data_IF_975550071327
#
_entry.id   IF_975550071327
#
_cell.length_a   1.000
_cell.length_b   1.000
_cell.length_c   1.000
_cell.angle_alpha   90.00
_cell.angle_beta   90.00
_cell.angle_gamma   90.00
#
_symmetry.space_group_name_H-M   'P 1'
#
loop_
_entity.id
_entity.type
_entity.pdbx_description
1 polymer ?
#
# COMPACT_ATOMS: atom_id res chain seq x y z
N UNK A 1 30.84 -9.70 37.26
CA UNK A 1 31.45 -10.22 36.07
C UNK A 1 30.43 -10.08 34.97
N UNK A 2 30.86 -9.49 34.32
CA UNK A 2 29.80 -9.20 32.71
C UNK A 2 30.04 -10.01 32.25
N UNK A 3 28.71 -10.61 31.20
CA UNK A 3 28.97 -11.49 30.42
C UNK A 3 29.54 -11.14 29.21
N UNK A 4 31.04 -11.38 28.22
CA UNK A 4 31.65 -11.41 27.13
C UNK A 4 30.63 -11.74 26.04
N UNK A 5 30.30 -10.45 25.07
CA UNK A 5 29.27 -10.04 24.31
C UNK A 5 29.95 -11.02 23.08
N UNK A 6 29.40 -12.77 22.67
CA UNK A 6 30.31 -13.53 21.43
C UNK A 6 30.03 -12.26 20.03
N UNK A 7 31.10 -12.33 19.52
CA UNK A 7 31.72 -12.35 17.88
C UNK A 7 30.69 -12.94 17.00
N UNK A 8 29.89 -12.17 15.90
CA UNK A 8 29.54 -13.20 15.11
C UNK A 8 30.26 -13.35 14.50
N UNK A 9 30.30 -14.66 13.80
CA UNK A 9 31.28 -14.90 12.76
C UNK A 9 30.77 -14.23 11.37
N UNK A 10 32.04 -13.78 10.61
CA UNK A 10 32.01 -12.92 9.60
C UNK A 10 31.61 -13.95 8.12
N UNK A 11 30.47 -14.20 7.66
CA UNK A 11 30.18 -14.98 6.71
C UNK A 11 31.39 -14.37 5.47
N UNK A 12 32.43 -15.45 5.39
CA UNK A 12 33.12 -15.36 4.35
C UNK A 12 32.99 -14.50 2.91
N UNK A 13 32.98 -13.80 1.70
CA UNK A 13 32.07 -14.16 0.97
C UNK A 13 32.63 -14.89 0.08
N UNK A 14 32.00 -15.71 -0.37
CA UNK A 14 32.44 -17.36 -1.78
C UNK A 14 33.04 -16.40 -2.71
N UNK A 15 34.57 -16.58 -2.90
CA UNK A 15 35.19 -16.13 -3.86
C UNK A 15 34.76 -16.92 -4.82
N UNK A 16 34.46 -16.09 -5.98
CA UNK A 16 33.97 -16.44 -7.23
C UNK A 16 35.02 -17.65 -7.87
N UNK A 17 35.10 -18.79 -8.32
CA UNK A 17 36.57 -19.49 -9.05
C UNK A 17 37.18 -18.57 -9.92
N UNK A 18 38.31 -19.00 -9.39
CA UNK A 18 39.34 -17.69 -10.24
C UNK A 18 39.09 -18.53 -11.91
N UNK A 19 39.03 -17.79 -13.04
CA UNK A 19 38.71 -18.53 -14.47
C UNK A 19 40.10 -19.04 -14.75
N UNK A 20 40.59 -20.80 -14.40
CA UNK A 20 41.61 -20.88 -15.23
C UNK A 20 41.85 -20.55 -16.35
N UNK A 21 42.56 -19.43 -16.37
CA UNK A 21 43.70 -18.70 -17.97
C UNK A 21 44.18 -19.20 -18.39
N UNK A 22 44.08 -19.94 -19.81
CA UNK A 22 45.49 -20.78 -20.47
C UNK A 22 46.51 -20.08 -21.00
N UNK A 23 47.69 -19.82 -20.41
CA UNK A 23 48.97 -19.34 -20.35
C UNK A 23 49.07 -19.50 -22.03
N UNK A 24 48.60 -20.14 -23.00
CA UNK A 24 48.46 -19.95 -24.18
C UNK A 24 48.14 -19.08 -25.34
N UNK A 25 47.20 -18.25 -24.47
CA UNK A 25 46.31 -17.60 -25.31
C UNK A 25 45.87 -16.17 -24.42
N UNK A 26 46.58 -15.06 -24.65
CA UNK A 26 46.65 -13.99 -23.90
C UNK A 26 45.36 -13.29 -24.28
N UNK A 27 44.16 -12.55 -24.03
CA UNK A 27 43.12 -12.20 -23.65
C UNK A 27 43.56 -10.30 -23.80
N UNK A 28 43.45 -10.52 -25.37
CA UNK A 28 43.83 -9.65 -26.14
C UNK A 28 42.95 -8.41 -25.88
N UNK A 29 43.35 -6.85 -25.12
CA UNK A 29 42.01 -6.22 -24.76
C UNK A 29 41.41 -5.36 -25.90
N UNK A 30 40.29 -5.59 -25.34
CA UNK A 30 38.87 -4.96 -26.36
C UNK A 30 39.14 -3.18 -26.30
N UNK A 31 39.30 -2.83 -27.74
CA UNK A 31 38.59 -1.73 -28.00
C UNK A 31 37.99 -1.18 -28.10
N UNK A 32 37.10 -0.20 -27.95
CA UNK A 32 35.29 0.17 -28.01
C UNK A 32 35.60 1.65 -28.89
N UNK A 33 36.51 2.06 -28.96
CA UNK A 33 36.62 3.04 -29.63
C UNK A 33 35.57 3.26 -30.76
N UNK A 34 35.91 4.45 -31.51
CA UNK A 34 35.57 4.30 -33.37
C UNK A 34 36.09 3.06 -34.38
N UNK A 35 35.52 2.71 -35.07
CA UNK A 35 36.39 1.40 -35.55
C UNK A 35 36.69 0.16 -34.36
N UNK A 36 36.36 0.34 -33.80
CA UNK A 36 36.97 -1.07 -32.30
C UNK A 36 36.04 -1.89 -32.35
N UNK A 37 35.83 -2.70 -31.21
CA UNK A 37 34.68 -4.17 -30.55
C UNK A 37 33.47 -3.51 -30.44
N UNK A 38 32.06 -4.05 -30.96
CA UNK A 38 31.28 -3.68 -29.95
C UNK A 38 31.42 -3.52 -28.62
N UNK A 39 30.70 -2.63 -27.75
CA UNK A 39 30.63 -2.36 -26.65
C UNK A 39 29.62 -3.50 -26.28
N UNK A 40 30.40 -4.18 -24.78
CA UNK A 40 28.94 -5.44 -24.26
C UNK A 40 27.63 -4.82 -23.91
N UNK A 41 26.88 -5.98 -23.95
CA UNK A 41 25.16 -5.18 -23.56
C UNK A 41 25.08 -4.87 -22.63
N UNK A 42 24.61 -3.60 -22.06
CA UNK A 42 24.32 -3.03 -21.19
C UNK A 42 22.70 -2.92 -20.89
N UNK A 43 22.03 -2.62 -19.98
CA UNK A 43 21.17 -1.89 -19.58
C UNK A 43 21.24 -0.59 -20.04
N UNK A 44 20.15 -0.25 -20.53
CA UNK A 44 19.88 1.67 -21.53
C UNK A 44 18.33 2.10 -21.20
N UNK A 45 17.68 1.48 -20.00
CA UNK A 45 16.49 1.91 -19.91
C UNK A 45 16.66 2.84 -18.83
N UNK A 46 17.80 3.98 -18.23
CA UNK A 46 18.24 5.42 -18.06
C UNK A 46 18.20 6.22 -19.31
N UNK A 47 18.54 5.61 -20.53
CA UNK A 47 18.82 6.28 -21.46
C UNK A 47 17.78 6.51 -22.66
N UNK A 48 16.82 6.01 -22.59
CA UNK A 48 15.65 5.48 -23.40
C UNK A 48 14.84 6.74 -23.50
N UNK A 49 14.63 7.18 -24.65
CA UNK A 49 13.75 8.05 -24.46
C UNK A 49 11.64 7.70 -24.74
N UNK A 50 11.28 7.85 -23.17
CA UNK A 50 10.19 6.93 -22.96
C UNK A 50 9.09 8.11 -23.54
N UNK A 51 7.82 7.15 -23.81
CA UNK A 51 6.97 8.23 -24.22
C UNK A 51 6.65 9.31 -22.63
N UNK A 52 6.36 10.39 -23.47
CA UNK A 52 5.33 11.30 -22.49
C UNK A 52 5.02 11.14 -20.89
N UNK A 53 4.11 9.99 -21.08
CA UNK A 53 2.82 9.69 -20.36
C UNK A 53 4.11 9.19 -19.04
N UNK A 54 4.39 8.12 -19.66
CA UNK A 54 5.63 7.26 -18.71
C UNK A 54 6.77 8.03 -17.89
N UNK A 55 7.24 9.15 -18.65
CA UNK A 55 7.88 10.23 -17.97
C UNK A 55 6.98 11.35 -16.83
N UNK A 56 6.02 11.51 -17.20
CA UNK A 56 5.28 12.09 -16.29
C UNK A 56 4.69 11.15 -14.87
N UNK A 57 4.50 9.89 -15.30
CA UNK A 57 4.10 9.32 -14.01
C UNK A 57 5.60 8.92 -13.17
N UNK A 58 6.59 8.70 -13.90
CA UNK A 58 8.01 8.18 -12.98
C UNK A 58 8.70 9.74 -12.31
N UNK A 59 8.16 10.84 -13.01
CA UNK A 59 8.33 11.93 -12.50
C UNK A 59 7.68 12.63 -11.13
N UNK A 60 5.96 12.15 -11.34
CA UNK A 60 5.16 12.61 -10.17
C UNK A 60 5.64 11.77 -8.83
N UNK A 61 5.91 10.38 -9.69
CA UNK A 61 6.58 9.36 -8.68
C UNK A 61 7.86 9.94 -7.36
N UNK A 62 8.85 10.12 -8.13
CA UNK A 62 9.79 10.44 -7.64
C UNK A 62 10.05 11.75 -7.09
N UNK A 63 8.73 13.14 -7.33
CA UNK A 63 8.89 14.47 -6.69
C UNK A 63 8.00 13.98 -5.06
N UNK A 64 7.23 13.21 -5.23
CA UNK A 64 6.27 12.71 -4.18
C UNK A 64 6.87 11.60 -3.28
N UNK A 65 8.23 11.51 -3.58
CA UNK A 65 9.18 10.91 -2.42
C UNK A 65 10.34 11.87 -1.86
N UNK A 66 10.88 12.86 -3.10
CA UNK A 66 11.54 13.97 -3.01
C UNK A 66 11.21 15.50 -1.76
N UNK A 67 9.59 15.74 -2.39
CA UNK A 67 9.31 16.84 -1.93
C UNK A 67 9.41 16.80 -0.11
N UNK A 68 8.84 17.02 1.10
CA UNK A 68 7.94 17.20 2.19
C UNK A 68 6.55 17.12 1.72
N UNK A 69 6.61 15.81 2.27
CA UNK A 69 4.65 16.00 1.84
C UNK A 69 3.79 16.59 2.92
N UNK A 70 2.90 17.30 3.10
CA UNK A 70 2.06 17.32 4.14
C UNK A 70 1.31 16.30 4.77
N UNK A 71 0.93 16.69 6.23
CA UNK A 71 0.59 15.04 7.34
C UNK A 71 -0.46 14.78 6.35
N UNK A 72 -1.47 15.42 5.82
CA UNK A 72 -2.74 14.94 5.49
C UNK A 72 -2.50 14.29 4.13
N UNK A 73 -1.70 14.63 3.50
CA UNK A 73 -1.44 13.59 1.84
C UNK A 73 -0.44 12.05 2.36
N UNK A 74 0.64 12.41 3.37
CA UNK A 74 1.49 11.42 4.00
C UNK A 74 0.16 10.37 5.11
N UNK A 75 -0.56 10.16 5.08
CA UNK A 75 -1.43 9.58 5.61
C UNK A 75 -1.84 8.08 4.95
N UNK A 76 -2.01 8.62 3.32
CA UNK A 76 -2.30 7.92 2.20
C UNK A 76 -1.16 6.98 1.90
N UNK A 77 -0.09 7.30 2.54
CA UNK A 77 1.06 6.24 2.43
C UNK A 77 0.96 5.01 3.33
N UNK A 78 -0.02 5.60 4.67
CA UNK A 78 -0.05 4.15 5.31
C UNK A 78 -1.27 3.49 5.06
N UNK A 79 -1.19 2.61 4.52
CA UNK A 79 -2.26 1.81 4.13
C UNK A 79 -2.14 0.58 4.44
N UNK A 80 -3.26 -0.74 4.72
CA UNK A 80 -3.76 -1.90 5.09
C UNK A 80 -2.98 -2.87 3.61
N UNK A 81 -1.69 -2.55 3.90
CA UNK A 81 -0.95 -4.11 2.44
C UNK A 81 -0.57 -4.79 2.96
N UNK A 82 -0.52 -6.30 1.96
CA UNK A 82 -0.57 -7.19 1.96
C UNK A 82 1.50 -7.45 2.01
N UNK A 83 1.93 -6.44 1.48
CA UNK A 83 3.66 -6.37 1.33
C UNK A 83 4.72 -5.83 2.25
N UNK A 84 3.98 -5.65 3.28
CA UNK A 84 4.90 -5.10 4.26
C UNK A 84 6.05 -6.17 5.17
N UNK A 85 5.87 -7.15 4.78
CA UNK A 85 6.17 -8.76 5.27
C UNK A 85 7.68 -8.68 4.97
N UNK A 86 8.29 -8.31 4.28
CA UNK A 86 9.24 -9.16 3.56
C UNK A 86 10.73 -8.32 4.13
N UNK A 87 10.76 -7.50 5.26
CA UNK A 87 11.96 -6.56 5.83
C UNK A 87 12.50 -6.56 7.16
N UNK A 88 11.59 -7.01 8.05
CA UNK A 88 12.17 -7.59 9.25
C UNK A 88 12.01 -8.99 10.08
N UNK A 89 12.79 -9.65 9.23
CA UNK A 89 12.56 -10.96 10.06
C UNK A 89 13.71 -11.08 10.89
N UNK A 90 14.10 -10.67 11.64
CA UNK A 90 15.31 -10.68 12.61
C UNK A 90 15.49 -9.75 14.16
N UNK A 91 14.17 -9.70 14.68
CA UNK A 91 13.96 -9.44 15.94
C UNK A 91 12.28 -9.05 16.72
N UNK A 92 12.40 -10.44 17.46
CA UNK A 92 11.60 -10.24 18.48
C UNK A 92 9.99 -11.65 18.16
N UNK A 93 10.20 -12.32 18.68
CA UNK A 93 8.58 -13.16 18.97
C UNK A 93 7.39 -12.48 19.08
N UNK A 94 7.71 -11.09 19.81
CA UNK A 94 6.28 -10.49 20.14
C UNK A 94 5.69 -9.52 18.88
N UNK A 95 6.71 -8.88 17.78
CA UNK A 95 6.46 -7.72 16.71
C UNK A 95 5.76 -9.01 15.51
N UNK A 96 5.86 -9.95 15.88
CA UNK A 96 5.47 -10.80 14.43
C UNK A 96 4.21 -11.04 14.79
N UNK A 97 3.51 -11.14 15.73
CA UNK A 97 1.80 -11.09 15.96
C UNK A 97 1.27 -10.33 15.83
N UNK A 98 1.60 -8.83 15.58
CA UNK A 98 1.01 -7.97 15.44
C UNK A 98 1.10 -7.31 13.80
N UNK A 99 2.10 -7.76 12.93
CA UNK A 99 2.44 -8.21 11.43
C UNK A 99 1.72 -9.13 10.70
N UNK A 100 1.44 -10.34 11.43
CA UNK A 100 0.78 -11.49 10.69
C UNK A 100 -0.79 -10.72 11.07
N UNK A 101 -1.07 -10.13 12.11
CA UNK A 101 -2.75 -10.07 12.32
C UNK A 101 -2.78 -8.51 11.06
N UNK A 102 -1.74 -8.24 10.67
CA UNK A 102 -2.39 -6.69 9.47
C UNK A 102 -2.32 -7.44 8.48
N UNK A 103 -1.82 -8.29 8.04
CA UNK A 103 -1.59 -8.77 6.56
C UNK A 103 -2.88 -10.09 6.71
N UNK A 104 -3.91 -10.30 7.74
CA UNK A 104 -4.88 -11.08 7.78
C UNK A 104 -6.24 -10.31 7.81
N UNK A 105 -5.67 -9.08 8.69
CA UNK A 105 -7.13 -8.04 8.56
C UNK A 105 -7.43 -7.33 7.31
N UNK A 106 -6.30 -7.23 6.35
CA UNK A 106 -6.57 -6.94 5.03
C UNK A 106 -7.26 -7.90 3.82
N UNK A 107 -7.00 -9.61 4.25
CA UNK A 107 -7.55 -10.52 3.59
C UNK A 107 -8.96 -10.55 3.52
N UNK A 108 -8.88 -10.29 5.19
CA UNK A 108 -10.39 -10.73 5.74
C UNK A 108 -11.44 -9.65 5.29
N UNK A 109 -10.85 -8.52 5.21
CA UNK A 109 -11.46 -7.24 5.14
C UNK A 109 -11.95 -7.47 4.01
N UNK A 110 -11.19 -7.72 2.59
CA UNK A 110 -11.57 -8.02 1.02
C UNK A 110 -12.09 -9.23 0.94
N UNK A 111 -12.74 -10.23 1.44
CA UNK A 111 -13.12 -11.31 1.31
C UNK A 111 -14.46 -11.05 2.48
N UNK A 112 -14.58 -10.15 3.28
CA UNK A 112 -16.15 -9.63 3.56
C UNK A 112 -16.83 -8.55 2.82
N UNK A 113 -16.09 -8.11 2.26
CA UNK A 113 -16.67 -6.48 1.20
C UNK A 113 -17.25 -7.82 0.09
N UNK A 114 -16.20 -9.03 -0.73
CA UNK A 114 -17.12 -9.49 -1.41
C UNK A 114 -18.16 -10.59 -1.58
N UNK A 115 -18.31 -10.79 0.06
CA UNK A 115 -19.73 -11.18 0.38
C UNK A 115 -20.66 -10.25 0.34
N UNK A 116 -20.69 -9.26 0.81
CA UNK A 116 -21.53 -7.93 0.45
C UNK A 116 -21.17 -7.47 -1.32
N UNK A 117 -21.27 -7.41 -1.65
CA UNK A 117 -21.23 -7.42 -3.07
C UNK A 117 -22.47 -7.24 -3.78
N UNK A 118 -22.44 -6.03 -4.31
CA UNK A 118 -23.84 -5.80 -4.90
C UNK A 118 -23.82 -6.23 -5.94
N UNK A 119 -25.23 -6.47 -6.03
CA UNK A 119 -25.92 -7.32 -7.97
C UNK A 119 -25.02 -6.67 -9.11
N UNK A 120 -24.78 -7.61 -9.86
CA UNK A 120 -24.69 -7.23 -11.20
C UNK A 120 -26.14 -6.36 -12.17
N UNK A 121 -25.78 -5.51 -12.74
CA UNK A 121 -26.64 -4.98 -13.82
C UNK A 121 -27.76 -6.35 -14.38
N UNK A 122 -27.56 -7.58 -14.84
CA UNK A 122 -27.84 -8.56 -15.43
C UNK A 122 -29.05 -8.50 -14.17
N UNK A 123 -28.64 -9.28 -12.70
CA UNK A 123 -29.29 -9.84 -11.59
C UNK A 123 -30.20 -8.93 -11.29
N UNK A 124 -29.61 -7.19 -11.33
CA UNK A 124 -30.95 -6.37 -10.92
C UNK A 124 -32.03 -5.72 -11.61
N UNK A 125 -31.57 -6.22 -13.43
CA UNK A 125 -32.59 -6.16 -14.13
C UNK A 125 -33.79 -6.99 -14.02
N UNK A 126 -33.03 -8.35 -13.97
CA UNK A 126 -33.93 -9.66 -13.49
C UNK A 126 -34.60 -9.51 -12.47
N UNK A 127 -34.25 -8.92 -11.49
CA UNK A 127 -34.80 -9.30 -9.82
C UNK A 127 -36.12 -7.80 -9.94
N UNK A 128 -36.23 -6.88 -10.93
CA UNK A 128 -36.73 -5.69 -11.26
C UNK A 128 -38.08 -6.21 -12.12
N UNK A 129 -37.99 -7.24 -12.84
CA UNK A 129 -38.80 -7.60 -14.08
C UNK A 129 -39.34 -8.74 -13.32
N UNK A 130 -38.97 -9.57 -12.41
CA UNK A 130 -39.74 -10.33 -11.58
C UNK A 130 -40.57 -9.84 -10.49
N UNK A 131 -39.84 -8.60 -9.76
CA UNK A 131 -40.79 -7.72 -9.09
C UNK A 131 -42.49 -7.06 -9.71
N UNK A 132 -42.10 -6.62 -11.11
CA UNK A 132 -42.87 -5.70 -11.92
C UNK A 132 -43.82 -7.31 -12.11
N UNK A 133 -43.70 -8.22 -12.52
CA UNK A 133 -44.53 -9.48 -12.91
C UNK A 133 -45.35 -9.82 -11.45
N UNK A 134 -44.84 -10.02 -10.13
CA UNK A 134 -45.45 -9.92 -9.36
C UNK A 134 -46.45 -9.31 -9.10
N UNK A 135 -46.04 -7.85 -8.82
CA UNK A 135 -47.15 -6.52 -8.85
C UNK A 135 -48.06 -6.80 -10.03
N UNK A 136 -48.05 -6.91 -11.09
CA UNK A 136 -49.03 -7.18 -11.64
C UNK A 136 -50.08 -8.60 -12.03
N UNK A 137 -49.32 -9.06 -10.95
CA UNK A 137 -50.39 -10.57 -10.58
C UNK A 137 -50.84 -10.39 -9.16
N UNK A 138 -50.72 -9.07 -8.68
CA UNK A 138 -51.24 -9.07 -7.27
C UNK A 138 -50.62 -9.57 -5.92
N UNK A 139 -49.74 -9.94 -6.23
CA UNK A 139 -48.94 -11.62 -4.86
C UNK A 139 -48.13 -10.22 -4.65
N UNK A 140 -48.07 -10.58 -2.83
CA UNK A 140 -47.58 -10.01 -1.75
C UNK A 140 -45.85 -10.10 -2.12
N UNK A 141 -45.17 -8.96 -2.53
CA UNK A 141 -43.73 -9.00 -2.34
C UNK A 141 -43.24 -8.77 -0.94
N UNK A 142 -42.12 -9.71 -0.85
CA UNK A 142 -41.28 -9.36 0.45
C UNK A 142 -40.24 -8.99 -0.32
N UNK A 143 -40.38 -7.56 -0.07
CA UNK A 143 -39.06 -6.61 -0.34
C UNK A 143 -38.25 -6.69 0.92
N UNK A 144 -37.35 -7.92 1.40
CA UNK A 144 -35.89 -7.26 2.10
C UNK A 144 -34.94 -6.07 1.43
N UNK A 145 -34.38 -5.31 1.59
CA UNK A 145 -33.84 -4.60 1.44
C UNK A 145 -32.05 -5.42 1.34
N UNK A 146 -31.42 -5.42 0.00
CA UNK A 146 -30.35 -6.22 0.40
C UNK A 146 -29.19 -5.65 1.39
N UNK A 147 -28.58 -6.23 2.05
CA UNK A 147 -27.52 -5.92 2.99
C UNK A 147 -25.84 -5.69 2.26
N UNK A 148 -25.55 -4.52 1.64
CA UNK A 148 -24.80 -4.71 0.65
C UNK A 148 -23.38 -3.15 0.42
N UNK A 149 -22.84 -3.66 0.09
CA UNK A 149 -21.43 -2.58 0.00
C UNK A 149 -22.25 -1.37 -0.34
N UNK A 150 -21.84 -0.29 0.23
CA UNK A 150 -22.46 0.88 -0.54
C UNK A 150 -21.22 1.99 -0.99
N UNK A 151 -21.18 3.04 -1.70
CA UNK A 151 -20.36 3.32 -2.84
C UNK A 151 -20.49 4.29 -3.65
N UNK A 152 -19.42 5.35 -3.91
CA UNK A 152 -19.56 6.26 -4.23
C UNK A 152 -19.81 7.25 -3.24
N UNK A 153 -18.52 8.77 -3.69
CA UNK A 153 -18.27 9.52 -2.30
C UNK A 153 -19.16 10.41 -1.71
N UNK A 154 -20.60 11.05 -2.86
CA UNK A 154 -21.10 11.58 -2.23
C UNK A 154 -22.32 10.63 -1.45
N UNK A 155 -22.79 9.49 -1.61
CA UNK A 155 -23.37 8.55 -0.61
C UNK A 155 -23.05 8.26 0.26
N UNK A 156 -21.38 7.95 0.12
CA UNK A 156 -20.72 7.42 1.68
C UNK A 156 -20.58 8.76 2.51
N UNK A 157 -20.38 9.68 1.60
CA UNK A 157 -20.43 11.63 2.46
C UNK A 157 -21.95 11.11 3.39
N UNK A 158 -23.30 11.43 2.78
CA UNK A 158 -24.19 10.99 3.25
C UNK A 158 -24.14 10.56 4.56
N UNK A 159 -24.10 9.15 4.14
CA UNK A 159 -24.07 8.05 5.23
C UNK A 159 -23.29 8.14 6.48
N UNK A 160 -22.34 8.74 6.36
CA UNK A 160 -21.04 9.02 7.35
C UNK A 160 -21.95 10.44 8.26
N UNK A 161 -22.60 10.99 7.59
CA UNK A 161 -23.07 12.32 8.21
C UNK A 161 -24.21 11.64 9.15
N UNK A 162 -24.88 10.92 8.68
CA UNK A 162 -26.08 10.37 9.42
C UNK A 162 -25.69 9.61 10.51
N UNK A 163 -24.77 9.47 11.04
CA UNK A 163 -24.01 8.05 11.68
C UNK A 163 -24.20 6.43 11.22
N UNK A 164 -24.65 6.72 9.73
CA UNK A 164 -25.15 4.73 9.37
C UNK A 164 -24.26 3.90 9.12
N UNK A 165 -23.14 5.14 8.98
CA UNK A 165 -21.34 4.10 8.42
C UNK A 165 -21.06 3.07 9.92
N UNK A 166 -20.82 2.01 9.64
CA UNK A 166 -19.91 1.00 10.33
C UNK A 166 -18.73 1.03 10.19
N UNK A 167 -18.43 1.09 8.89
CA UNK A 167 -16.78 0.98 8.33
C UNK A 167 -16.66 1.53 6.77
N UNK A 168 -15.68 2.79 6.94
CA UNK A 168 -15.40 3.15 5.75
C UNK A 168 -13.85 2.91 5.39
N UNK A 169 -14.07 2.79 3.87
CA UNK A 169 -12.96 1.97 3.53
C UNK A 169 -12.28 2.65 1.90
N UNK A 170 -11.04 3.72 2.22
CA UNK A 170 -10.81 4.41 1.51
C UNK A 170 -9.47 4.14 0.33
N UNK A 171 -9.35 4.33 -0.92
CA UNK A 171 -8.57 4.15 -1.61
C UNK A 171 -7.45 5.08 -1.71
N UNK A 172 -6.26 4.78 -1.48
CA UNK A 172 -4.90 5.48 -1.53
C UNK A 172 -4.29 6.07 -2.97
N UNK A 173 -4.93 5.98 -4.07
CA UNK A 173 -4.35 6.25 -5.08
C UNK A 173 -5.30 7.08 -5.72
N UNK A 174 -6.19 7.48 -5.28
CA UNK A 174 -7.32 8.56 -5.53
C UNK A 174 -6.46 9.59 -6.73
N UNK A 175 -6.76 9.66 -7.82
CA UNK A 175 -6.36 11.45 -8.52
C UNK A 175 -7.56 11.99 -9.27
N UNK A 176 -7.91 13.43 -8.98
CA UNK A 176 -7.16 14.32 -7.69
C UNK A 176 -7.65 13.60 -6.19
N UNK A 177 -6.75 13.88 -5.40
CA UNK A 177 -6.57 13.03 -3.91
C UNK A 177 -7.50 14.03 -3.51
N UNK A 178 -7.87 15.38 -3.56
CA UNK A 178 -8.39 16.37 -3.03
C UNK A 178 -10.03 15.62 -2.72
N UNK A 179 -10.42 14.58 -3.61
CA UNK A 179 -11.44 14.31 -3.26
C UNK A 179 -11.77 12.89 -1.90
N UNK A 180 -10.77 12.83 -1.52
CA UNK A 180 -10.68 12.00 -0.66
C UNK A 180 -10.13 12.27 0.70
N UNK A 181 -9.24 13.61 0.64
CA UNK A 181 -8.19 14.09 1.89
C UNK A 181 -8.58 14.21 2.89
N UNK A 182 -9.90 14.96 3.11
CA UNK A 182 -10.89 15.19 4.29
C UNK A 182 -11.25 14.29 5.03
N UNK A 183 -11.86 12.98 4.31
CA UNK A 183 -12.90 11.93 4.48
C UNK A 183 -12.21 11.12 5.86
N UNK A 184 -10.71 11.05 5.64
CA UNK A 184 -10.24 10.73 7.01
C UNK A 184 -10.62 11.43 8.70
N UNK A 185 -10.63 12.69 8.56
CA UNK A 185 -10.96 13.67 9.57
C UNK A 185 -12.32 13.76 9.58
N UNK A 186 -13.05 13.77 8.75
CA UNK A 186 -14.39 13.23 8.56
C UNK A 186 -14.84 12.26 9.18
N UNK A 187 -14.42 11.14 9.04
CA UNK A 187 -14.39 9.71 9.52
C UNK A 187 -14.38 9.58 11.06
N UNK A 188 -13.29 10.41 11.94
CA UNK A 188 -12.56 10.44 12.98
C UNK A 188 -13.88 11.61 13.91
N UNK A 189 -14.17 12.43 13.27
CA UNK A 189 -15.18 13.88 13.84
C UNK A 189 -16.35 12.78 14.26
N UNK A 190 -16.89 12.22 13.28
CA UNK A 190 -18.05 11.05 13.62
C UNK A 190 -18.24 10.08 14.31
N UNK A 191 -16.47 9.71 14.98
CA UNK A 191 -15.85 8.60 15.81
C UNK A 191 -16.34 7.03 14.85
N UNK A 192 -16.36 7.13 13.30
CA UNK A 192 -16.37 6.41 12.55
C UNK A 192 -15.28 5.51 12.05
N UNK A 193 -15.40 3.98 12.00
CA UNK A 193 -13.70 3.37 11.73
C UNK A 193 -13.60 3.36 10.14
N UNK A 194 -12.42 3.69 10.27
CA UNK A 194 -12.35 4.06 8.47
C UNK A 194 -10.89 3.43 8.41
N UNK A 195 -10.36 2.72 7.01
CA UNK A 195 -9.47 1.95 6.59
C UNK A 195 -8.21 2.87 4.81
N UNK A 196 -7.37 2.75 5.20
CA UNK A 196 -6.90 3.30 4.05
C UNK A 196 -6.49 2.00 3.11
N UNK A 197 -6.65 1.91 1.75
CA UNK A 197 -6.63 0.34 1.07
C UNK A 197 -5.92 1.09 -0.07
N UNK A 198 -4.92 -0.23 -0.38
CA UNK A 198 -4.01 -0.05 -1.51
C UNK A 198 -4.73 -0.38 -2.76
N UNK A 199 -5.06 0.79 -3.86
CA UNK A 199 -5.71 0.04 -4.93
C UNK A 199 -7.18 0.19 -5.07
N UNK A 200 -7.24 1.43 -5.78
CA UNK A 200 -9.12 2.13 -6.03
C UNK A 200 -9.59 1.02 -6.86
N UNK A 201 -8.81 0.22 -8.20
CA UNK A 201 -9.62 -0.92 -9.29
C UNK A 201 -9.38 -2.00 -8.55
N UNK A 202 -8.84 -2.14 -7.59
CA UNK A 202 -9.21 -3.74 -6.31
C UNK A 202 -10.62 -3.26 -5.71
N UNK A 203 -10.98 -1.68 -4.76
CA UNK A 203 -11.91 -1.73 -4.40
C UNK A 203 -13.27 -1.70 -5.78
N UNK A 204 -12.83 -1.00 -6.77
CA UNK A 204 -13.89 -1.00 -8.17
C UNK A 204 -14.40 -2.68 -8.02
N UNK A 205 -13.43 -3.64 -8.03
CA UNK A 205 -13.86 -5.15 -8.81
C UNK A 205 -14.75 -5.01 -7.68
N UNK A 206 -14.87 -4.84 -6.53
CA UNK A 206 -15.83 -5.19 -5.27
C UNK A 206 -17.55 -4.94 -6.08
N UNK A 207 -17.49 -3.71 -6.34
CA UNK A 207 -18.54 -2.98 -6.97
C UNK A 207 -18.72 -3.23 -8.32
N UNK A 208 -18.30 -4.05 -8.78
CA UNK A 208 -18.48 -4.16 -10.48
C UNK A 208 -18.46 -2.84 -11.49
N UNK A 209 -17.09 -1.99 -10.57
CA UNK A 209 -16.92 -0.34 -11.34
C UNK A 209 -14.93 -0.79 -11.73
N UNK A 210 -15.14 -0.04 -12.73
CA UNK A 210 -13.53 0.10 -13.08
C UNK A 210 -12.70 0.31 -11.94
N UNK A 211 -13.18 1.53 -10.91
CA UNK A 211 -12.46 2.26 -9.89
C UNK A 211 -13.31 2.66 -8.96
N UNK A 212 -13.32 2.42 -7.59
CA UNK A 212 -13.82 2.84 -6.74
C UNK A 212 -13.29 3.47 -5.70
N UNK A 213 -13.51 5.03 -5.30
CA UNK A 213 -12.64 5.88 -4.52
C UNK A 213 -13.01 5.69 -3.44
N UNK A 214 -14.24 4.99 -2.49
CA UNK A 214 -14.84 5.11 -1.50
C UNK A 214 -15.66 4.07 -0.99
N UNK A 215 -15.91 2.57 -0.43
CA UNK A 215 -16.74 1.90 -0.27
C UNK A 215 -17.17 2.25 1.49
N UNK A 216 -18.43 2.12 2.05
CA UNK A 216 -18.85 1.66 3.09
C UNK A 216 -19.79 0.60 3.50
N UNK A 217 -19.67 -0.05 4.72
CA UNK A 217 -20.35 -1.22 4.83
C UNK A 217 -21.23 -0.33 5.72
N UNK A 218 -22.48 -0.48 5.98
CA UNK A 218 -23.96 0.04 6.68
C UNK A 218 -24.43 -0.91 8.01
N UNK A 219 -24.29 -2.34 7.71
CA UNK A 219 -24.69 -3.39 8.13
C UNK A 219 -24.43 -4.12 8.05
N UNK A 220 -23.97 -5.44 9.17
CA UNK A 220 -23.62 -6.88 8.15
C UNK A 220 -24.71 -7.98 9.02
N UNK A 221 -24.58 -9.01 8.46
CA UNK A 221 -25.61 -9.87 8.74
C UNK A 221 -24.97 -10.87 10.09
N UNK A 222 -25.83 -11.19 10.76
CA UNK A 222 -25.14 -11.79 12.26
C UNK A 222 -24.52 -12.72 12.02
N UNK A 223 -24.26 -13.82 11.20
CA UNK A 223 -23.37 -14.58 11.14
C UNK A 223 -21.85 -14.09 11.32
N UNK A 224 -21.77 -13.10 9.98
CA UNK A 224 -20.39 -12.34 10.10
C UNK A 224 -20.25 -11.18 11.26
N UNK A 225 -20.82 -11.10 12.26
CA UNK A 225 -21.00 -9.69 13.35
C UNK A 225 -19.14 -10.32 13.96
N UNK A 226 -18.83 -11.30 14.44
CA UNK A 226 -17.95 -11.92 14.95
C UNK A 226 -16.50 -11.51 14.37
N UNK A 227 -16.78 -12.21 12.90
CA UNK A 227 -15.49 -11.43 12.04
C UNK A 227 -15.22 -10.04 11.65
N UNK A 228 -16.57 -9.55 11.87
CA UNK A 228 -16.25 -7.84 11.60
C UNK A 228 -15.88 -7.19 12.92
N UNK A 229 -15.97 -7.60 13.97
CA UNK A 229 -15.59 -6.90 15.56
C UNK A 229 -13.89 -6.72 15.25
N UNK A 230 -13.75 -8.07 15.03
CA UNK A 230 -12.24 -8.51 15.22
C UNK A 230 -11.27 -7.69 14.02
N UNK A 231 -11.93 -7.47 12.97
CA UNK A 231 -11.60 -6.38 11.58
C UNK A 231 -11.36 -4.99 12.48
N UNK A 232 -12.58 -4.32 13.05
CA UNK A 232 -13.27 -3.18 13.32
C UNK A 232 -12.25 -3.01 14.15
N UNK A 233 -11.52 -3.54 15.55
CA UNK A 233 -10.86 -3.38 16.51
C UNK A 233 -9.22 -3.30 16.03
N UNK A 234 -9.21 -4.18 14.92
CA UNK A 234 -7.53 -4.14 14.44
C UNK A 234 -7.49 -2.94 13.41
N UNK A 235 -8.74 -2.16 12.97
CA UNK A 235 -8.68 -1.09 11.71
C UNK A 235 -8.78 0.17 12.74
N UNK A 236 -9.29 0.29 14.01
CA UNK A 236 -9.33 1.53 15.13
C UNK A 236 -8.43 1.41 15.93
N UNK A 237 -7.68 0.32 16.38
CA UNK A 237 -6.01 0.61 16.60
C UNK A 237 -4.69 0.68 15.54
N UNK A 238 -5.37 0.59 14.16
CA UNK A 238 -4.19 0.78 13.07
C UNK A 238 -4.43 2.63 12.76
N UNK A 239 -5.56 2.94 12.33
CA UNK A 239 -5.83 4.16 11.61
C UNK A 239 -6.98 5.49 12.92
N UNK A 240 -7.59 5.06 13.39
CA UNK A 240 -8.31 5.93 14.60
C UNK A 240 -7.62 6.04 15.39
N UNK A 241 -7.03 5.42 16.14
CA UNK A 241 -6.09 5.53 17.71
C UNK A 241 -4.65 6.23 17.68
N UNK A 242 -4.14 5.95 15.85
CA UNK A 242 -3.38 6.71 15.74
C UNK A 242 -3.46 8.30 14.63
N UNK A 243 -4.84 8.44 14.44
CA UNK A 243 -5.00 9.48 13.78
C UNK A 243 -4.23 10.66 14.30
N UNK A 244 -4.03 11.03 15.58
CA UNK A 244 -3.49 12.25 16.13
C UNK A 244 -1.74 12.06 15.79
N UNK A 245 -1.32 11.00 16.06
CA UNK A 245 -0.15 11.21 15.59
C UNK A 245 0.32 11.14 13.44
N UNK A 246 -0.34 10.56 13.31
CA UNK A 246 -0.87 10.95 11.77
C UNK A 246 -0.77 12.02 10.78
N UNK A 247 -1.57 12.95 11.93
CA UNK A 247 -2.11 14.47 11.74
C UNK A 247 -0.65 15.03 11.54
N UNK A 248 0.27 15.03 12.64
CA UNK A 248 1.29 15.84 13.17
C UNK A 248 2.54 15.35 12.06
N UNK A 249 2.59 13.93 11.28
CA UNK A 249 3.95 13.03 10.40
C UNK A 249 4.34 13.79 9.37
N UNK A 250 5.07 14.32 8.92
CA UNK A 250 5.42 14.82 7.67
C UNK A 250 6.14 13.85 6.96
N UNK A 251 5.84 13.97 5.51
CA UNK A 251 6.28 12.45 4.82
C UNK A 251 7.42 13.25 3.80
N UNK A 252 8.08 12.65 2.54
CA UNK A 252 8.84 12.90 1.75
C UNK A 252 10.34 12.97 2.32
N UNK A 253 10.93 13.79 1.63
CA UNK A 253 12.16 14.30 2.12
C UNK A 253 13.45 12.84 1.85
N UNK A 254 13.18 11.68 1.18
CA UNK A 254 13.78 10.79 0.99
C UNK A 254 14.72 11.11 -0.23
N UNK A 255 16.06 10.81 -0.04
CA UNK A 255 17.21 11.24 -0.92
C UNK A 255 17.39 10.26 -2.02
N UNK A 256 17.89 10.13 -3.09
CA UNK A 256 18.07 9.17 -4.49
C UNK A 256 18.92 8.30 -3.66
N UNK A 257 18.89 7.54 -4.15
CA UNK A 257 20.35 6.52 -3.48
C UNK A 257 21.57 6.78 -3.82
N UNK A 258 21.71 7.32 -4.81
CA UNK A 258 23.45 7.72 -5.51
C UNK A 258 23.65 9.03 -4.03
N UNK A 259 22.57 10.31 -3.12
CA UNK A 259 23.18 10.85 -2.75
C UNK A 259 23.18 10.44 -1.39
N UNK A 260 22.71 9.14 -0.99
CA UNK A 260 22.36 8.72 0.56
C UNK A 260 23.71 7.59 0.19
N UNK A 261 23.80 7.19 -0.98
CA UNK A 261 26.00 6.27 -0.80
C UNK A 261 26.51 7.73 -0.45
N UNK A 262 26.31 8.57 -1.41
CA UNK A 262 27.53 10.34 -1.12
C UNK A 262 27.67 10.43 0.23
N UNK A 263 26.10 10.60 1.21
CA UNK A 263 26.44 10.65 2.63
C UNK A 263 26.74 9.92 3.77
N UNK A 264 26.65 8.74 3.16
CA UNK A 264 27.35 7.62 4.10
C UNK A 264 28.70 7.43 3.94
N UNK A 265 29.07 8.00 2.45
CA UNK A 265 30.90 7.63 2.35
C UNK A 265 31.13 8.61 3.01
N UNK A 266 30.82 9.84 3.01
CA UNK A 266 31.46 10.87 3.89
C UNK A 266 30.97 11.00 5.84
N UNK A 267 29.97 10.42 5.84
CA UNK A 267 29.61 9.67 7.52
C UNK A 267 30.54 9.04 7.78
N UNK A 268 31.19 7.72 6.64
CA UNK A 268 32.11 6.98 7.27
C UNK A 268 33.66 8.12 7.65
N UNK A 269 34.27 8.29 6.69
CA UNK A 269 35.19 9.77 6.64
C UNK A 269 35.40 10.21 8.15
N UNK A 270 34.26 10.66 8.12
CA UNK A 270 34.16 11.78 9.38
C UNK A 270 34.17 10.64 10.57
N UNK A 271 33.64 9.77 10.38
CA UNK A 271 33.70 8.46 11.79
C UNK A 271 35.12 8.29 12.10
N UNK A 272 35.83 7.83 10.91
CA UNK A 272 37.34 7.32 11.26
C UNK A 272 38.14 8.53 11.68
N UNK A 273 37.56 9.85 11.32
CA UNK A 273 38.72 11.19 11.75
C UNK A 273 38.25 10.90 13.21
N UNK A 274 37.43 11.11 13.49
CA UNK A 274 36.87 11.07 14.87
C UNK A 274 37.86 10.14 15.84
N UNK A 275 37.61 8.88 15.22
CA UNK A 275 38.19 7.68 16.08
C UNK A 275 39.55 7.70 16.20
N UNK A 276 40.32 8.29 15.60
CA UNK A 276 41.69 8.71 15.30
C UNK A 276 42.00 9.90 16.52
N UNK A 277 41.05 10.70 16.59
CA UNK A 277 41.39 11.42 17.30
C UNK A 277 41.07 11.65 19.02
N UNK A 278 40.09 10.40 19.09
CA UNK A 278 40.01 9.81 20.60
C UNK A 278 40.78 8.71 20.97
N UNK A 279 41.34 8.69 19.90
CA UNK A 279 42.56 6.90 20.00
C UNK A 279 44.13 7.11 20.44
#
# INVERSE_FOLDING_TARGET
MAPKKGVKPVVAAKKKPEKVVNPLYEKRPKQFGIGGALPPKKDLHRFVRWPKGVQIQRKKRILNQRLKVPPPLNQFTKTLDKNLVALHLASCFHFLDKFFLQQYVATSLCKMLLKYRPEDKAAKKERLLKRAQAETEGKPIEAKKPIVVKYGLNHVTYLIEQNKAQLVVIAHDVDPIELVVWLPALCRKMEIPYCIVKGKARLGTIVHQKTAAVLCLTTVKNEDKLEFSKILEAIKANFNDKYDEYRKKWGGGIMGSKSQAKTKAKERVLAKEVAQRMG
#
